data_IF_783582487429
#
_entry.id   IF_783582487429
#
_cell.length_a   1.000
_cell.length_b   1.000
_cell.length_c   1.000
_cell.angle_alpha   90.00
_cell.angle_beta   90.00
_cell.angle_gamma   90.00
#
_symmetry.space_group_name_H-M   'P 1'
#
loop_
_entity.id
_entity.type
_entity.pdbx_description
1 polymer ?
#
# COMPACT_ATOMS: atom_id res chain seq x y z
N UNK A 1 3.92 36.98 4.79
CA UNK A 1 2.53 36.12 5.64
C UNK A 1 1.24 35.34 4.69
N UNK A 2 1.50 34.36 5.05
CA UNK A 2 0.15 33.59 3.83
C UNK A 2 -1.08 33.62 5.06
N UNK A 3 -2.26 33.62 4.47
CA UNK A 3 -3.36 33.21 5.31
C UNK A 3 -4.60 32.90 4.15
N UNK A 4 -5.41 31.71 5.02
CA UNK A 4 -5.96 30.84 4.45
C UNK A 4 -7.29 31.29 4.62
N UNK A 5 -8.20 30.86 3.73
CA UNK A 5 -9.91 30.67 4.47
C UNK A 5 -10.24 29.22 4.32
N UNK A 6 -11.32 28.92 5.28
CA UNK A 6 -11.72 27.46 5.11
C UNK A 6 -12.57 27.81 3.62
N UNK A 7 -12.44 27.02 2.57
CA UNK A 7 -13.20 27.08 1.15
C UNK A 7 -14.77 26.87 1.42
N UNK A 8 -15.53 26.12 2.32
CA UNK A 8 -16.87 26.00 2.77
C UNK A 8 -16.64 25.39 4.21
N UNK A 9 -18.33 25.38 4.61
CA UNK A 9 -18.10 24.94 6.04
C UNK A 9 -17.85 23.12 6.06
N UNK A 10 -18.58 22.66 4.90
CA UNK A 10 -18.43 21.25 4.64
C UNK A 10 -16.61 20.70 4.47
N UNK A 11 -15.55 21.62 4.01
CA UNK A 11 -14.83 21.03 3.65
C UNK A 11 -13.40 20.36 4.46
N UNK A 12 -13.43 19.28 4.50
CA UNK A 12 -12.22 18.57 5.25
C UNK A 12 -11.78 17.58 4.25
N UNK A 13 -10.41 17.30 4.91
CA UNK A 13 -9.70 15.37 3.99
C UNK A 13 -9.80 14.68 4.72
N UNK A 14 -11.02 13.47 4.85
CA UNK A 14 -11.64 12.78 5.11
C UNK A 14 -10.42 11.13 4.66
N UNK A 15 -9.65 10.88 5.43
CA UNK A 15 -9.33 9.03 5.20
C UNK A 15 -10.44 8.13 4.88
N UNK A 16 -10.55 7.38 6.07
CA UNK A 16 -11.63 6.67 6.25
C UNK A 16 -12.62 6.96 7.37
N UNK A 17 -12.09 6.79 8.35
CA UNK A 17 -13.07 7.45 9.46
C UNK A 17 -12.82 8.04 10.54
N UNK A 18 -13.54 8.96 11.26
CA UNK A 18 -13.19 10.13 12.56
C UNK A 18 -12.16 9.60 13.75
N UNK A 19 -11.68 7.80 13.76
CA UNK A 19 -10.94 7.58 14.60
C UNK A 19 -10.26 6.39 13.90
N UNK A 20 -8.88 7.16 13.38
CA UNK A 20 -7.94 6.42 12.81
C UNK A 20 -7.40 5.11 13.32
N UNK A 21 -7.66 4.24 12.54
CA UNK A 21 -6.97 2.59 12.57
C UNK A 21 -5.68 2.38 11.91
N UNK A 22 -4.40 2.96 12.25
CA UNK A 22 -3.52 3.02 11.38
C UNK A 22 -2.84 1.81 11.45
N UNK A 23 -3.05 0.78 11.75
CA UNK A 23 -2.85 -0.50 11.51
C UNK A 23 -3.26 -0.96 9.91
N UNK A 24 -4.65 -0.65 9.95
CA UNK A 24 -5.17 -0.88 8.51
C UNK A 24 -4.52 -0.10 7.17
N UNK A 25 -3.31 0.66 7.43
CA UNK A 25 -2.78 0.95 6.58
C UNK A 25 -1.61 0.17 6.41
N UNK A 26 -1.32 -0.63 6.82
CA UNK A 26 -0.14 -1.74 6.91
C UNK A 26 -0.78 -3.03 5.58
N UNK A 27 0.13 -2.84 4.62
CA UNK A 27 -0.54 -3.95 3.54
C UNK A 27 -0.97 -5.44 4.39
N UNK A 28 -0.10 -5.67 4.54
CA UNK A 28 -0.36 -6.78 4.96
C UNK A 28 -1.92 -7.20 6.15
N UNK A 29 -1.94 -6.40 7.14
CA UNK A 29 -2.79 -6.71 7.64
C UNK A 29 -4.61 -6.13 7.09
N UNK A 30 -4.65 -4.97 5.82
CA UNK A 30 -5.39 -4.49 5.21
C UNK A 30 -5.77 -5.82 4.24
N UNK A 31 -4.87 -6.80 3.58
CA UNK A 31 -5.27 -7.84 2.41
C UNK A 31 -5.28 -8.90 3.46
N UNK A 32 -5.01 -9.10 4.72
CA UNK A 32 -5.68 -10.27 5.67
C UNK A 32 -7.08 -9.82 6.12
N UNK A 33 -7.41 -9.02 6.23
CA UNK A 33 -8.50 -8.90 6.30
C UNK A 33 -9.43 -8.45 5.48
N UNK A 34 -9.12 -8.54 3.99
CA UNK A 34 -10.06 -8.05 3.18
C UNK A 34 -10.34 -9.70 2.68
N UNK A 35 -9.03 -10.50 2.87
CA UNK A 35 -9.53 -11.63 2.02
C UNK A 35 -10.43 -12.38 2.90
N UNK A 36 -10.46 -12.09 4.62
CA UNK A 36 -11.90 -13.00 5.46
C UNK A 36 -12.92 -12.01 4.78
N UNK A 37 -13.28 -10.76 4.39
CA UNK A 37 -14.58 -10.30 3.63
C UNK A 37 -14.58 -11.43 2.15
N UNK A 38 -13.90 -11.41 1.42
CA UNK A 38 -13.79 -11.99 0.32
C UNK A 38 -13.90 -13.46 -0.20
N UNK A 39 -13.88 -14.41 0.87
CA UNK A 39 -13.93 -15.29 1.30
C UNK A 39 -15.54 -15.78 1.90
N UNK A 40 -15.89 -14.71 2.43
CA UNK A 40 -17.25 -15.11 3.13
C UNK A 40 -18.31 -13.52 2.68
N UNK A 41 -18.48 -13.52 1.25
CA UNK A 41 -19.30 -12.55 0.89
C UNK A 41 -20.27 -13.06 1.06
N UNK A 42 -21.51 -12.14 0.82
CA UNK A 42 -22.66 -12.77 1.89
C UNK A 42 -22.76 -12.96 3.34
N UNK A 43 -22.41 -13.10 3.70
CA UNK A 43 -22.13 -13.59 5.29
C UNK A 43 -22.24 -12.37 5.99
N UNK A 44 -22.62 -12.35 7.12
CA UNK A 44 -22.61 -11.07 7.91
C UNK A 44 -21.86 -10.81 8.38
N UNK A 45 -21.25 -9.97 8.62
CA UNK A 45 -19.40 -9.30 9.60
C UNK A 45 -19.79 -9.71 10.69
N UNK A 46 -20.38 -9.80 11.90
CA UNK A 46 -20.48 -10.51 12.80
C UNK A 46 -20.88 -12.13 12.82
N UNK A 47 -20.95 -12.54 12.28
CA UNK A 47 -20.62 -14.17 12.04
C UNK A 47 -19.61 -14.45 13.19
N UNK A 48 -20.17 -15.93 14.17
CA UNK A 48 -18.88 -16.18 15.33
C UNK A 48 -18.15 -16.72 14.08
N UNK A 49 -18.29 -16.88 12.45
CA UNK A 49 -17.00 -17.38 12.09
C UNK A 49 -16.02 -16.52 11.57
N UNK A 50 -16.46 -15.62 11.03
CA UNK A 50 -15.82 -13.94 10.46
C UNK A 50 -14.98 -13.64 12.32
N UNK A 51 -15.47 -13.85 13.31
CA UNK A 51 -14.73 -13.43 14.50
C UNK A 51 -13.41 -14.37 14.87
N UNK A 52 -13.94 -15.96 14.20
CA UNK A 52 -12.84 -16.85 14.70
C UNK A 52 -11.62 -16.42 13.29
N UNK A 53 -12.20 -16.48 12.18
CA UNK A 53 -10.82 -15.63 10.85
C UNK A 53 -10.22 -14.59 11.55
N UNK A 54 -10.66 -13.34 12.26
CA UNK A 54 -10.04 -12.39 12.92
C UNK A 54 -9.25 -12.28 13.71
N UNK A 55 -9.42 -13.54 14.61
CA UNK A 55 -8.95 -14.28 15.20
C UNK A 55 -7.29 -14.42 14.80
N UNK A 56 -7.77 -15.27 13.87
CA UNK A 56 -6.27 -15.87 12.90
C UNK A 56 -5.43 -14.74 12.87
N UNK A 57 -6.23 -14.04 11.68
CA UNK A 57 -5.67 -12.65 11.36
C UNK A 57 -4.65 -12.05 12.41
N UNK A 58 -5.12 -11.92 13.53
CA UNK A 58 -4.08 -11.49 14.47
C UNK A 58 -3.41 -11.97 15.13
N UNK A 59 -3.53 -13.30 15.52
CA UNK A 59 -2.41 -14.26 15.16
C UNK A 59 -1.16 -14.86 14.84
N UNK A 60 -1.89 -14.35 13.00
CA UNK A 60 -0.94 -14.73 12.12
C UNK A 60 0.20 -13.18 11.94
N UNK A 61 -0.34 -12.02 12.05
CA UNK A 61 0.34 -10.88 12.23
C UNK A 61 1.35 -10.47 13.17
N UNK A 62 0.86 -11.54 14.37
CA UNK A 62 1.64 -11.34 15.63
C UNK A 62 2.89 -12.29 15.41
N UNK A 63 2.87 -13.23 14.67
CA UNK A 63 3.59 -14.24 14.80
C UNK A 63 4.93 -14.29 13.39
N UNK A 64 4.57 -13.16 12.61
CA UNK A 64 5.33 -12.93 11.58
C UNK A 64 5.68 -11.32 11.24
N UNK A 65 5.01 -10.65 11.45
CA UNK A 65 5.42 -9.36 11.36
C UNK A 65 5.63 -8.50 12.96
N UNK A 66 5.86 -9.55 14.07
CA UNK A 66 5.78 -8.66 15.52
C UNK A 66 4.57 -7.72 15.74
N UNK A 67 3.87 -7.53 14.92
CA UNK A 67 2.56 -6.50 15.14
C UNK A 67 1.37 -7.41 16.30
N UNK A 68 1.37 -6.27 17.26
CA UNK A 68 0.25 -6.24 17.81
C UNK A 68 -0.90 -5.51 17.47
N UNK A 69 -2.12 -6.05 16.51
CA UNK A 69 -3.06 -5.20 16.00
C UNK A 69 -4.38 -6.27 16.62
N UNK A 70 -5.58 -5.13 16.67
CA UNK A 70 -6.83 -5.40 17.34
C UNK A 70 -7.86 -5.50 16.28
N UNK A 71 -8.34 -6.64 15.90
CA UNK A 71 -9.37 -6.39 14.76
C UNK A 71 -10.59 -7.22 15.45
N UNK A 72 -10.44 -8.44 16.37
CA UNK A 72 -11.51 -9.22 17.15
C UNK A 72 -11.78 -8.94 18.64
N UNK A 73 -12.27 -8.17 19.28
CA UNK A 73 -12.87 -8.20 20.45
C UNK A 73 -13.85 -9.23 21.18
N UNK A 74 -14.80 -8.85 20.14
CA UNK A 74 -16.27 -10.18 20.39
C UNK A 74 -16.84 -10.18 19.18
N UNK A 75 -17.73 -10.75 18.99
CA UNK A 75 -18.50 -11.32 17.75
C UNK A 75 -19.56 -10.25 17.27
N UNK A 76 -19.78 -9.43 18.66
CA UNK A 76 -20.33 -8.10 18.45
C UNK A 76 -19.67 -7.17 18.22
N UNK A 77 -18.13 -6.81 18.15
CA UNK A 77 -17.05 -5.86 18.27
C UNK A 77 -16.34 -6.12 17.90
N UNK A 78 -16.20 -6.36 16.35
CA UNK A 78 -15.22 -6.47 15.41
C UNK A 78 -14.74 -5.44 14.63
N UNK A 79 -13.19 -5.19 14.29
CA UNK A 79 -12.95 -4.30 13.08
C UNK A 79 -14.17 -4.05 11.94
N UNK A 80 -14.57 -5.02 11.16
CA UNK A 80 -15.75 -4.26 10.19
C UNK A 80 -16.51 -3.79 10.36
N UNK A 81 -17.30 -3.66 11.27
CA UNK A 81 -18.52 -2.85 12.31
C UNK A 81 -17.98 -1.25 12.33
N UNK A 82 -16.98 -1.03 12.74
CA UNK A 82 -16.43 0.14 13.19
C UNK A 82 -15.57 0.72 12.08
N UNK A 83 -14.66 -0.09 11.26
CA UNK A 83 -13.67 0.19 10.03
C UNK A 83 -14.06 0.05 8.36
N UNK A 84 -15.12 -0.32 8.50
CA UNK A 84 -15.86 -0.45 7.32
C UNK A 84 -15.75 0.24 6.23
N UNK A 85 -15.58 1.72 6.73
CA UNK A 85 -15.40 2.48 5.39
C UNK A 85 -13.95 2.65 5.39
N UNK A 86 -12.88 1.93 5.91
CA UNK A 86 -11.32 1.65 5.41
C UNK A 86 -11.28 0.73 4.00
N UNK A 87 -12.47 -0.29 3.56
CA UNK A 87 -12.50 -0.90 2.49
C UNK A 87 -13.15 0.29 1.37
N UNK A 88 -14.77 0.31 2.02
CA UNK A 88 -14.73 1.40 1.25
C UNK A 88 -14.36 2.46 0.29
N UNK A 89 -13.17 3.22 1.18
CA UNK A 89 -12.50 4.55 0.67
C UNK A 89 -11.07 3.78 -0.31
N UNK A 90 -11.03 3.05 -0.05
CA UNK A 90 -10.05 2.30 -0.95
C UNK A 90 -10.82 1.87 -2.71
N UNK A 91 -11.85 1.76 -2.20
CA UNK A 91 -13.13 1.41 -3.51
C UNK A 91 -12.89 -0.46 -3.65
N UNK A 92 -12.54 -1.39 -2.23
CA UNK A 92 -12.83 -2.73 -2.39
C UNK A 92 -14.13 -3.42 -1.83
N UNK A 93 -15.04 -2.60 -1.14
CA UNK A 93 -15.95 -2.83 -0.42
C UNK A 93 -17.22 -1.98 -1.04
N UNK A 94 -18.38 -2.75 -1.27
CA UNK A 94 -19.50 -2.09 -1.97
C UNK A 94 -20.47 -1.97 -0.55
N UNK A 95 -20.95 -3.12 -0.20
CA UNK A 95 -21.64 -3.00 1.62
C UNK A 95 -21.18 -4.13 2.39
N UNK A 96 -22.03 -3.92 3.39
CA UNK A 96 -22.18 -5.05 4.31
C UNK A 96 -23.62 -4.98 4.50
N UNK A 97 -24.51 -4.33 4.61
CA UNK A 97 -25.71 -3.95 5.02
C UNK A 97 -26.51 -5.40 5.23
N UNK A 98 -26.52 -5.86 3.76
CA UNK A 98 -26.89 -7.30 3.93
C UNK A 98 -26.12 -8.47 3.46
N UNK A 99 -25.16 -8.93 3.99
CA UNK A 99 -24.34 -9.36 3.83
C UNK A 99 -22.86 -8.74 3.03
N UNK A 100 -22.01 -9.37 2.50
CA UNK A 100 -20.75 -8.70 2.72
C UNK A 100 -20.66 -8.88 1.12
N UNK A 101 -20.50 -7.78 0.41
CA UNK A 101 -20.25 -6.98 -0.57
C UNK A 101 -19.16 -6.71 -1.14
N UNK A 102 -17.84 -7.26 -2.16
CA UNK A 102 -17.07 -6.53 -2.49
C UNK A 102 -17.27 -5.70 -3.89
N UNK A 103 -16.32 -4.68 -4.34
CA UNK A 103 -16.38 -4.67 -5.66
C UNK A 103 -15.48 -5.53 -6.41
N UNK A 104 -15.49 -5.44 -7.80
CA UNK A 104 -14.87 -6.76 -8.69
C UNK A 104 -13.47 -5.41 -8.62
N UNK A 105 -13.14 -5.22 -8.08
CA UNK A 105 -11.53 -4.10 -7.39
C UNK A 105 -10.87 -5.01 -6.18
N UNK A 106 -11.96 -4.86 -5.32
CA UNK A 106 -11.56 -5.65 -4.10
C UNK A 106 -11.02 -7.19 -4.34
N UNK A 107 -12.15 -8.04 -5.39
CA UNK A 107 -11.92 -9.21 -5.47
C UNK A 107 -10.53 -10.09 -6.36
N UNK A 108 -10.69 -8.70 -7.31
CA UNK A 108 -9.03 -8.85 -7.91
C UNK A 108 -7.61 -8.63 -6.95
N UNK A 109 -8.21 -8.05 -6.00
CA UNK A 109 -6.99 -7.85 -5.32
C UNK A 109 -6.55 -9.05 -4.56
N UNK A 110 -7.78 -9.27 -3.79
CA UNK A 110 -8.30 -10.46 -2.71
C UNK A 110 -7.71 -11.72 -2.93
N UNK A 111 -7.93 -12.24 -4.68
CA UNK A 111 -7.41 -13.52 -5.05
C UNK A 111 -6.12 -13.44 -5.79
N UNK A 112 -5.53 -12.27 -5.85
CA UNK A 112 -4.24 -12.33 -6.01
C UNK A 112 -3.81 -11.99 -8.05
N UNK A 113 -5.61 -11.15 -8.50
CA UNK A 113 -5.29 -11.31 -9.71
C UNK A 113 -4.35 -10.03 -10.19
N UNK A 114 -4.69 -8.98 -9.05
CA UNK A 114 -3.51 -8.08 -9.19
C UNK A 114 -2.90 -7.71 -8.29
N UNK A 115 -1.33 -7.07 -8.07
CA UNK A 115 -0.42 -7.69 -7.25
C UNK A 115 -0.68 -6.22 -6.27
N UNK A 116 -0.21 -6.15 -4.88
CA UNK A 116 -0.02 -5.27 -3.74
C UNK A 116 0.18 -3.78 -5.04
N UNK A 117 1.62 -3.71 -5.61
CA UNK A 117 1.73 -2.51 -6.36
C UNK A 117 0.73 -1.74 -7.26
N UNK A 118 0.06 -2.45 -7.89
CA UNK A 118 -0.84 -2.59 -8.91
C UNK A 118 -2.14 -1.90 -8.13
N UNK A 119 -2.81 -2.58 -6.91
CA UNK A 119 -3.23 -1.88 -5.99
C UNK A 119 -2.91 -0.72 -5.47
N UNK A 120 -2.35 -0.43 -4.42
CA UNK A 120 -1.75 0.80 -4.57
C UNK A 120 -1.63 1.97 -5.44
N UNK A 121 -0.96 1.69 -6.78
CA UNK A 121 -0.57 2.49 -7.50
C UNK A 121 -2.60 3.13 -7.99
N UNK A 122 -3.54 2.20 -8.10
CA UNK A 122 -4.52 2.19 -8.54
C UNK A 122 -5.50 3.58 -7.90
N UNK A 123 -5.30 3.00 -5.99
CA UNK A 123 -5.91 3.76 -4.82
C UNK A 123 -5.42 4.65 -5.12
N UNK A 124 -3.86 5.42 -5.33
CA UNK A 124 -3.17 6.73 -5.49
C UNK A 124 -3.60 7.60 -6.09
N UNK A 125 -3.79 7.12 -7.44
CA UNK A 125 -4.16 7.84 -8.43
C UNK A 125 -5.72 7.69 -8.98
N UNK A 126 -6.67 7.16 -8.08
CA UNK A 126 -8.27 6.79 -8.38
C UNK A 126 -8.59 7.84 -7.36
N UNK A 127 -8.04 7.56 -5.98
CA UNK A 127 -9.06 8.38 -4.97
C UNK A 127 -8.93 9.83 -4.86
N UNK A 128 -10.38 10.27 -4.82
CA UNK A 128 -10.78 11.81 -4.66
C UNK A 128 -11.37 12.00 -3.55
N UNK A 129 -11.12 13.26 -3.32
CA UNK A 129 -12.39 13.84 -2.29
C UNK A 129 -13.03 14.64 -3.19
N UNK A 130 -14.39 15.01 -2.55
CA UNK A 130 -14.99 14.25 -1.53
C UNK A 130 -15.12 12.75 -1.80
N UNK A 131 -14.50 11.70 -1.15
CA UNK A 131 -14.60 10.08 -1.50
C UNK A 131 -15.98 9.56 -1.69
N UNK A 132 -16.56 8.93 -2.88
CA UNK A 132 -17.98 8.94 -2.87
C UNK A 132 -18.09 7.81 -2.25
N UNK A 133 -17.69 6.78 -2.07
CA UNK A 133 -17.59 5.89 -1.62
C UNK A 133 -18.15 5.55 -0.03
N UNK A 134 -18.02 6.89 0.68
CA UNK A 134 -17.72 6.80 2.53
C UNK A 134 -18.56 8.51 2.51
N UNK A 135 -18.50 9.55 1.78
CA UNK A 135 -19.23 10.24 1.97
C UNK A 135 -20.67 11.10 1.46
N UNK A 136 -21.82 11.15 2.26
CA UNK A 136 -23.25 11.62 1.41
C UNK A 136 -23.48 12.22 0.40
N UNK A 137 -24.36 12.29 -0.29
CA UNK A 137 -25.00 13.38 -1.47
C UNK A 137 -24.83 14.77 -1.32
N UNK A 138 -25.19 15.11 -0.18
CA UNK A 138 -25.20 16.57 0.61
C UNK A 138 -23.61 16.83 0.27
N UNK A 139 -22.80 16.51 0.97
CA UNK A 139 -21.59 17.04 0.95
C UNK A 139 -20.73 16.48 -0.47
N UNK A 140 -21.22 15.80 -1.17
CA UNK A 140 -20.34 15.24 -2.33
C UNK A 140 -21.42 16.86 -3.32
N UNK A 141 -21.92 17.70 -2.85
CA UNK A 141 -23.02 18.29 -4.06
C UNK A 141 -22.34 19.57 -3.60
N UNK A 142 -22.36 20.02 -2.01
CA UNK A 142 -21.75 20.67 -1.82
C UNK A 142 -19.88 21.30 -2.31
N UNK A 143 -19.27 20.18 -2.47
CA UNK A 143 -17.63 19.95 -3.09
C UNK A 143 -17.76 20.66 -4.43
N UNK A 144 -18.81 19.65 -5.27
CA UNK A 144 -19.18 19.63 -6.89
C UNK A 144 -19.51 21.59 -7.28
N UNK A 145 -20.08 22.04 -5.99
CA UNK A 145 -21.09 23.95 -6.17
C UNK A 145 -19.86 24.30 -6.28
N UNK A 146 -18.77 24.36 -5.33
CA UNK A 146 -17.51 25.01 -4.77
C UNK A 146 -16.83 24.78 -5.98
N UNK A 147 -16.78 23.45 -6.57
CA UNK A 147 -15.84 23.31 -7.94
C UNK A 147 -14.51 22.73 -7.47
N UNK A 148 -14.62 22.44 -6.24
CA UNK A 148 -12.90 21.49 -5.20
C UNK A 148 -13.24 19.89 -5.75
N UNK A 149 -12.06 19.36 -6.32
CA UNK A 149 -12.16 18.11 -6.72
C UNK A 149 -10.50 17.90 -6.38
N UNK A 150 -9.87 16.87 -5.06
CA UNK A 150 -8.55 16.87 -5.11
C UNK A 150 -8.56 14.99 -5.13
N UNK A 151 -7.33 15.24 -5.61
CA UNK A 151 -6.64 13.64 -5.21
C UNK A 151 -5.66 13.80 -4.63
N UNK A 152 -6.13 13.40 -3.06
CA UNK A 152 -4.98 14.04 -2.17
C UNK A 152 -3.64 12.94 -2.02
N UNK A 153 -3.62 11.67 -2.32
CA UNK A 153 -2.66 10.96 -2.30
C UNK A 153 -1.56 11.70 -3.39
N UNK A 154 -1.97 11.91 -4.85
CA UNK A 154 -1.39 12.30 -6.00
C UNK A 154 -0.90 13.45 -5.75
N UNK A 155 -1.45 14.85 -4.96
CA UNK A 155 -1.04 15.61 -4.41
C UNK A 155 -0.21 15.98 -3.26
N UNK A 156 -0.22 14.75 -2.57
CA UNK A 156 0.98 15.18 -1.49
C UNK A 156 2.25 14.30 -2.54
N UNK A 157 2.27 13.34 -3.21
CA UNK A 157 3.60 12.73 -4.04
C UNK A 157 3.74 13.61 -4.91
N UNK A 158 3.09 14.85 -5.52
CA UNK A 158 3.64 15.77 -6.35
C UNK A 158 4.04 17.15 -5.80
N UNK A 159 3.91 17.50 -4.27
CA UNK A 159 4.61 17.88 -3.53
C UNK A 159 6.01 17.97 -2.90
N UNK A 160 5.71 16.54 -2.68
CA UNK A 160 7.18 16.06 -2.32
C UNK A 160 8.27 15.72 -2.88
N UNK A 161 7.83 15.22 -4.52
CA UNK A 161 8.51 15.48 -5.40
C UNK A 161 9.59 16.65 -5.64
N UNK A 162 8.26 17.88 -5.86
CA UNK A 162 8.83 19.37 -6.14
C UNK A 162 9.78 19.69 -4.93
N UNK A 163 9.51 19.51 -3.83
CA UNK A 163 10.89 19.46 -2.51
C UNK A 163 12.07 18.74 -2.49
N UNK A 164 12.16 17.74 -3.12
CA UNK A 164 13.14 16.38 -3.43
C UNK A 164 13.92 17.27 -4.28
N UNK A 165 12.89 17.70 -5.79
CA UNK A 165 14.02 18.29 -6.79
C UNK A 165 14.72 19.80 -6.29
N UNK A 166 14.15 20.53 -5.39
CA UNK A 166 14.78 21.62 -4.52
C UNK A 166 15.77 21.31 -3.73
N UNK A 167 15.38 20.74 -2.88
CA UNK A 167 16.45 20.15 -1.26
C UNK A 167 16.93 18.54 -1.40
N UNK A 168 16.89 18.18 -2.74
CA UNK A 168 17.55 16.36 -2.19
C UNK A 168 17.94 15.52 -1.06
N UNK A 169 17.28 14.75 -0.77
CA UNK A 169 17.91 13.77 -0.03
C UNK A 169 16.67 14.68 1.68
N UNK A 170 16.92 15.72 1.79
CA UNK A 170 15.62 17.03 2.83
C UNK A 170 14.58 17.46 1.96
N UNK A 171 14.26 16.72 0.92
CA UNK A 171 13.01 17.25 0.28
C UNK A 171 11.79 16.46 1.05
N UNK A 172 11.02 17.08 2.26
CA UNK A 172 10.38 15.97 3.39
C UNK A 172 8.98 17.07 3.38
N UNK A 173 7.65 16.38 3.68
CA UNK A 173 6.47 16.56 4.18
C UNK A 173 6.49 16.31 5.90
N UNK A 174 5.81 16.93 6.20
CA UNK A 174 4.91 16.75 7.74
C UNK A 174 3.81 16.65 7.79
N UNK A 175 3.52 15.86 8.53
CA UNK A 175 1.87 16.09 8.95
C UNK A 175 1.37 17.16 9.34
N UNK A 176 2.07 18.15 10.24
CA UNK A 176 1.88 19.92 10.28
C UNK A 176 1.84 20.24 9.41
N UNK A 177 2.60 20.19 8.00
CA UNK A 177 2.20 20.96 7.22
C UNK A 177 1.53 20.41 6.21
N UNK A 178 1.06 19.51 6.14
CA UNK A 178 -0.71 18.58 5.56
C UNK A 178 -1.50 19.70 6.46
N UNK A 179 -1.64 19.67 7.35
CA UNK A 179 -2.79 20.34 8.04
C UNK A 179 -2.94 21.64 7.49
N UNK A 180 -1.40 22.87 8.12
CA UNK A 180 -1.44 24.01 8.44
C UNK A 180 -1.43 25.32 7.21
N UNK A 181 -0.74 24.05 5.78
CA UNK A 181 -0.50 24.57 4.46
C UNK A 181 -1.29 23.55 3.14
N UNK A 182 -1.00 22.69 3.38
CA UNK A 182 -1.91 21.51 1.93
C UNK A 182 -3.34 21.30 2.22
N UNK A 183 -4.19 21.12 3.08
CA UNK A 183 -5.11 20.93 3.15
C UNK A 183 -5.71 22.19 2.78
N UNK A 184 -5.58 23.62 3.20
CA UNK A 184 -6.16 24.70 3.00
C UNK A 184 -5.64 25.12 1.72
N UNK A 185 -4.22 25.17 1.40
CA UNK A 185 -4.61 25.35 -0.26
C UNK A 185 -4.62 24.56 -1.25
N UNK A 186 -5.00 23.13 -1.44
CA UNK A 186 -5.44 22.82 -2.26
C UNK A 186 -7.26 22.97 -2.03
N UNK A 187 -7.74 23.17 -1.42
CA UNK A 187 -9.05 23.53 -0.94
C UNK A 187 -9.42 25.02 -1.80
N UNK A 188 -8.37 26.11 -1.47
CA UNK A 188 -8.54 27.17 -2.28
C UNK A 188 -7.98 26.50 -3.47
N UNK A 189 -8.31 25.70 -4.18
CA UNK A 189 -7.64 25.25 -5.80
C UNK A 189 -6.24 25.60 -6.07
N UNK A 190 -4.86 25.52 -5.22
CA UNK A 190 -3.69 25.77 -5.39
C UNK A 190 -3.05 24.84 -5.65
N UNK A 191 -2.16 24.64 -6.41
CA UNK A 191 -1.31 23.49 -7.26
C UNK A 191 -0.67 23.32 -6.45
N UNK A 192 0.41 22.11 -6.78
CA UNK A 192 0.95 21.96 -5.82
C UNK A 192 2.67 22.52 -6.19
N UNK A 193 2.65 23.04 -7.29
CA UNK A 193 3.67 23.89 -7.24
C UNK A 193 4.02 25.06 -6.64
N UNK A 194 2.12 25.65 -6.39
CA UNK A 194 2.09 27.37 -5.32
C UNK A 194 2.57 26.38 -3.67
N UNK A 195 1.54 25.33 -3.75
CA UNK A 195 1.83 24.88 -2.09
C UNK A 195 3.23 24.82 -1.59
N UNK A 196 4.05 23.61 -2.61
CA UNK A 196 5.63 24.10 -2.21
C UNK A 196 6.30 25.08 -2.41
N UNK A 197 5.99 25.71 -2.71
CA UNK A 197 6.52 27.54 -2.66
C UNK A 197 6.44 28.03 -1.55
N UNK A 198 4.82 27.98 -0.79
CA UNK A 198 4.63 28.23 0.52
C UNK A 198 4.97 27.35 1.45
N UNK A 199 5.49 26.08 1.24
CA UNK A 199 5.71 25.14 2.33
C UNK A 199 7.60 25.94 2.64
N UNK A 200 8.09 26.16 1.53
CA UNK A 200 9.78 26.67 1.62
C UNK A 200 9.71 27.76 2.52
N UNK A 201 9.26 28.81 1.50
CA UNK A 201 8.79 30.39 2.54
C UNK A 201 8.56 30.16 4.08
N UNK A 202 7.98 29.14 4.01
CA UNK A 202 7.32 29.13 5.63
C UNK A 202 8.99 29.36 6.54
N UNK A 203 9.50 27.59 5.53
CA UNK A 203 10.98 27.41 6.54
C UNK A 203 11.77 28.08 6.59
N UNK A 204 11.86 29.28 5.52
CA UNK A 204 12.58 30.73 5.60
C UNK A 204 12.11 31.46 6.50
N UNK A 205 11.44 31.39 7.00
CA UNK A 205 10.96 32.12 8.31
C UNK A 205 9.82 33.08 7.97
N UNK A 206 8.44 32.73 6.81
CA UNK A 206 7.37 33.16 5.98
C UNK A 206 6.43 32.67 7.20
N UNK A 207 5.76 33.44 8.03
CA UNK A 207 4.89 32.72 8.96
C UNK A 207 3.49 33.13 8.33
N UNK A 208 2.21 31.93 8.67
CA UNK A 208 1.43 32.03 8.75
C UNK A 208 0.33 33.36 9.47
N UNK A 209 -0.51 33.72 8.95
CA UNK A 209 -1.66 35.40 9.71
C UNK A 209 -2.27 34.26 11.23
N UNK A 210 -2.35 35.05 11.85
CA UNK A 210 -2.46 34.67 13.25
C UNK A 210 -4.41 34.26 12.81
N UNK A 211 -4.86 35.21 11.92
CA UNK A 211 -6.25 34.07 11.60
C UNK A 211 -6.46 33.11 10.33
N UNK A 212 -5.35 32.92 10.27
CA UNK A 212 -5.24 31.85 8.93
C UNK A 212 -6.11 30.36 9.06
N UNK A 213 -6.97 29.90 8.57
CA UNK A 213 -7.45 28.67 8.88
C UNK A 213 -6.36 27.77 8.77
N UNK A 214 -6.65 26.52 9.58
CA UNK A 214 -5.99 25.16 10.11
C UNK A 214 -6.89 24.44 9.61
N UNK A 215 -6.46 23.28 9.33
CA UNK A 215 -7.25 21.58 9.18
C UNK A 215 -7.03 21.04 10.72
N UNK A 216 -7.46 22.26 11.78
CA UNK A 216 -7.55 20.78 13.04
C UNK A 216 -8.49 20.73 13.62
N UNK A 217 -9.71 20.93 13.13
CA UNK A 217 -11.22 20.84 13.41
C UNK A 217 -11.17 18.87 13.54
N UNK A 218 -11.90 18.72 14.46
CA UNK A 218 -12.88 16.85 14.52
C UNK A 218 -12.43 16.45 13.39
N UNK A 219 -13.29 17.07 12.08
CA UNK A 219 -12.97 16.62 10.81
C UNK A 219 -12.03 16.44 9.81
N UNK A 220 -11.21 17.17 10.52
CA UNK A 220 -9.50 16.81 9.82
C UNK A 220 -8.49 16.96 10.86
N UNK A 221 -8.59 16.14 11.77
CA UNK A 221 -7.83 15.77 13.13
C UNK A 221 -6.80 15.46 12.78
N UNK A 222 -5.53 15.77 13.27
CA UNK A 222 -4.08 15.63 12.97
C UNK A 222 -3.80 14.02 12.51
N UNK A 223 -4.61 12.74 13.37
CA UNK A 223 -4.38 11.62 13.45
C UNK A 223 -4.94 11.12 12.21
N UNK A 224 -5.87 12.05 10.96
CA UNK A 224 -6.89 11.45 10.21
C UNK A 224 -5.96 11.93 9.00
N UNK A 225 -5.81 13.34 9.19
CA UNK A 225 -4.88 14.01 7.85
C UNK A 225 -3.34 12.72 7.70
N UNK A 226 -2.95 12.22 8.96
CA UNK A 226 -1.65 11.66 9.05
C UNK A 226 -2.00 10.35 8.10
N UNK A 227 -3.08 9.52 8.08
CA UNK A 227 -3.46 8.64 7.53
C UNK A 227 -3.06 8.20 5.89
N UNK A 228 -2.87 9.56 5.07
CA UNK A 228 -2.82 9.63 4.05
C UNK A 228 -0.61 9.79 3.52
N UNK A 229 -0.65 10.20 4.91
CA UNK A 229 1.23 10.16 4.44
C UNK A 229 1.50 8.08 4.55
N UNK A 230 0.88 7.92 5.89
CA UNK A 230 1.23 6.56 5.99
C UNK A 230 0.75 5.27 5.38
N UNK A 231 -0.47 5.74 4.77
CA UNK A 231 -0.79 5.19 3.74
C UNK A 231 0.40 5.02 2.23
N UNK A 232 0.49 6.22 1.77
CA UNK A 232 1.69 6.13 0.96
C UNK A 232 3.03 5.63 1.07
N UNK A 233 3.72 5.91 2.60
CA UNK A 233 4.96 5.11 3.16
C UNK A 233 4.43 3.59 3.14
N UNK A 234 3.26 2.98 4.06
CA UNK A 234 3.39 1.67 4.08
C UNK A 234 3.19 1.30 2.69
N UNK A 235 3.18 1.42 1.47
CA UNK A 235 3.08 0.77 0.41
C UNK A 235 4.15 1.39 -0.54
N UNK A 236 5.05 1.91 0.14
CA UNK A 236 6.74 2.01 -0.33
C UNK A 236 6.97 3.39 -0.81
N UNK A 237 5.98 3.79 -1.10
CA UNK A 237 5.94 5.59 -1.94
C UNK A 237 6.72 6.57 -1.05
N UNK A 238 6.23 6.49 -0.10
CA UNK A 238 7.71 7.29 1.00
C UNK A 238 8.36 6.47 2.43
N UNK A 239 9.33 7.33 2.03
CA UNK A 239 10.41 6.51 3.72
C UNK A 239 9.67 7.67 4.85
N UNK A 240 10.03 7.59 6.07
CA UNK A 240 9.67 8.79 7.36
C UNK A 240 10.93 8.17 7.96
N UNK A 241 11.35 9.46 8.69
CA UNK A 241 12.29 9.64 9.99
C UNK A 241 11.70 10.53 10.80
N UNK A 242 12.84 10.24 12.05
CA UNK A 242 12.06 11.56 13.20
C UNK A 242 12.59 12.97 12.36
N UNK A 243 12.01 14.06 12.91
CA UNK A 243 12.54 15.32 12.61
C UNK A 243 13.77 15.67 13.09
N UNK A 244 14.79 16.06 12.26
CA UNK A 244 15.99 16.48 12.39
C UNK A 244 16.08 17.69 13.73
N UNK A 245 14.94 18.59 13.00
CA UNK A 245 15.49 19.89 13.65
C UNK A 245 14.38 20.30 14.97
N UNK A 246 13.27 19.62 15.24
CA UNK A 246 12.10 19.59 16.22
C UNK A 246 12.10 18.59 16.77
N UNK A 247 11.26 18.60 18.01
CA UNK A 247 10.89 17.14 19.33
C UNK A 247 10.31 16.52 17.75
N UNK A 248 10.48 15.55 17.89
CA UNK A 248 9.93 14.10 17.88
C UNK A 248 8.81 13.82 18.49
N UNK A 249 7.48 14.19 17.62
CA UNK A 249 6.46 14.09 17.10
C UNK A 249 5.70 13.18 16.14
N UNK A 250 4.09 12.62 15.82
CA UNK A 250 3.40 12.36 14.54
C UNK A 250 3.10 13.54 13.74
N UNK A 251 3.17 15.04 14.89
CA UNK A 251 2.90 15.85 13.54
C UNK A 251 4.14 16.45 12.83
N UNK A 252 5.68 16.08 13.50
CA UNK A 252 6.59 16.82 12.78
C UNK A 252 7.79 15.57 12.53
N UNK A 253 7.23 14.33 12.13
CA UNK A 253 7.33 13.09 11.68
C UNK A 253 7.97 13.71 9.98
N UNK A 254 9.03 13.43 9.37
CA UNK A 254 9.26 13.72 8.23
C UNK A 254 9.17 12.37 7.23
N UNK A 255 8.02 12.84 6.19
CA UNK A 255 8.19 12.00 5.29
C UNK A 255 8.92 12.39 3.95
N UNK A 256 9.55 12.01 3.30
CA UNK A 256 10.51 11.80 2.19
C UNK A 256 10.77 11.05 1.46
N UNK A 257 11.21 11.23 -0.25
CA UNK A 257 11.64 10.36 -0.94
C UNK A 257 13.28 10.34 -1.18
N UNK A 258 13.71 9.03 -1.16
CA UNK A 258 15.09 8.65 -1.62
C UNK A 258 15.00 9.02 -3.78
N UNK A 259 15.89 9.01 -3.91
CA UNK A 259 16.49 8.50 -5.72
C UNK A 259 15.47 7.60 -5.90
N UNK A 260 14.42 6.30 -4.94
CA UNK A 260 13.97 5.67 -5.93
C UNK A 260 12.44 6.24 -5.70
N UNK A 261 11.86 6.53 -4.24
CA UNK A 261 10.79 6.79 -4.16
C UNK A 261 10.41 8.37 -5.08
N UNK A 262 11.60 9.22 -5.71
CA UNK A 262 11.85 10.00 -6.69
C UNK A 262 11.22 9.77 -8.05
N UNK A 263 11.97 8.49 -8.45
CA UNK A 263 11.49 7.39 -10.08
C UNK A 263 10.20 7.00 -10.06
N UNK A 264 10.27 6.94 -8.65
CA UNK A 264 8.54 6.05 -8.92
C UNK A 264 7.29 7.01 -8.76
N UNK A 265 7.56 8.00 -8.02
CA UNK A 265 6.27 9.01 -7.77
C UNK A 265 6.79 10.11 -9.36
N UNK A 266 7.35 10.35 -10.12
CA UNK A 266 7.58 11.18 -11.22
C UNK A 266 6.92 9.98 -12.11
N UNK A 267 6.95 8.64 -12.42
CA UNK A 267 6.15 7.59 -12.89
C UNK A 267 4.99 7.45 -12.90
N UNK A 268 4.73 7.50 -11.82
CA UNK A 268 3.08 7.59 -11.31
C UNK A 268 1.95 9.13 -11.63
N UNK A 269 3.20 10.15 -11.42
CA UNK A 269 2.60 11.70 -12.04
C UNK A 269 2.97 11.09 -13.37
N UNK A 270 3.64 11.34 -13.98
CA UNK A 270 3.42 11.32 -15.11
C UNK A 270 2.74 10.08 -16.32
N UNK A 271 2.06 9.03 -15.28
CA UNK A 271 0.89 8.32 -15.71
C UNK A 271 -0.31 8.88 -16.09
N UNK A 272 -1.09 8.38 -16.72
CA UNK A 272 -2.18 8.74 -17.45
C UNK A 272 -3.56 8.78 -16.13
N UNK A 273 -4.60 9.70 -16.06
CA UNK A 273 -5.72 9.81 -15.43
C UNK A 273 -6.65 8.70 -15.14
N UNK A 274 -6.88 8.42 -14.04
CA UNK A 274 -7.81 7.30 -13.13
C UNK A 274 -8.67 7.78 -12.42
N UNK A 275 -10.18 7.85 -12.57
CA UNK A 275 -10.85 8.66 -12.20
C UNK A 275 -11.58 6.52 -11.01
N UNK A 276 -12.52 6.90 -10.12
CA UNK A 276 -12.62 6.37 -9.26
C UNK A 276 -13.96 5.24 -10.24
N UNK A 277 -14.36 5.64 -11.25
CA UNK A 277 -15.08 5.03 -11.96
C UNK A 277 -14.74 4.03 -13.02
N UNK A 278 -13.32 4.53 -13.37
CA UNK A 278 -12.43 3.31 -14.14
C UNK A 278 -11.41 2.57 -13.22
N UNK A 279 -11.67 2.32 -11.89
CA UNK A 279 -10.79 1.49 -11.01
C UNK A 279 -10.52 -0.35 -11.65
N UNK A 280 -11.41 -0.65 -12.29
CA UNK A 280 -11.06 -1.66 -13.13
C UNK A 280 -9.89 -2.06 -13.48
N UNK A 281 -9.14 -3.07 -12.98
CA UNK A 281 -8.03 -3.01 -12.81
C UNK A 281 -7.42 -3.58 -14.63
N UNK A 282 -8.43 -4.04 -15.70
CA UNK A 282 -8.17 -4.04 -16.83
C UNK A 282 -8.03 -2.80 -17.70
N UNK A 283 -8.90 -2.10 -17.07
CA UNK A 283 -8.84 -0.55 -17.43
C UNK A 283 -7.73 0.20 -16.75
N UNK A 284 -7.05 -0.17 -15.66
CA UNK A 284 -6.44 0.66 -14.60
C UNK A 284 -4.68 0.27 -15.09
N UNK A 285 -4.72 -1.26 -14.99
CA UNK A 285 -3.15 -1.35 -14.69
C UNK A 285 -1.98 -1.28 -15.91
N UNK A 286 -3.18 -1.15 -17.60
CA UNK A 286 -2.11 -0.65 -18.27
C UNK A 286 -1.48 0.30 -18.67
N UNK A 287 -2.75 1.71 -17.96
CA UNK A 287 -1.62 3.08 -17.81
C UNK A 287 -0.84 3.20 -16.63
N UNK A 288 -0.38 1.95 -15.69
CA UNK A 288 0.21 1.85 -14.31
C UNK A 288 1.57 1.24 -14.87
N UNK A 289 1.56 0.58 -15.63
CA UNK A 289 2.77 -0.40 -15.99
C UNK A 289 4.09 0.16 -15.74
N UNK A 290 4.54 1.69 -16.29
CA UNK A 290 5.62 2.10 -16.08
C UNK A 290 6.26 1.96 -14.51
N UNK A 291 5.25 2.41 -13.50
CA UNK A 291 5.38 2.92 -12.42
C UNK A 291 5.60 1.23 -11.56
N UNK A 292 4.53 0.64 -11.79
CA UNK A 292 4.64 -0.55 -11.24
C UNK A 292 5.91 -1.59 -11.50
N UNK A 293 6.54 -1.28 -12.91
CA UNK A 293 7.82 -1.93 -13.08
C UNK A 293 8.88 -1.58 -12.24
N UNK A 294 9.04 -0.02 -12.17
CA UNK A 294 9.77 0.86 -11.30
C UNK A 294 9.71 0.02 -10.25
N UNK A 295 8.80 0.23 -9.55
CA UNK A 295 8.64 -0.49 -8.16
C UNK A 295 9.25 -1.97 -7.88
N UNK A 296 8.85 -2.86 -9.08
CA UNK A 296 9.29 -4.20 -9.20
C UNK A 296 10.99 -4.11 -9.28
N UNK A 297 11.68 -3.47 -10.24
CA UNK A 297 12.95 -3.28 -10.30
C UNK A 297 13.93 -2.89 -9.24
N UNK A 298 13.27 -1.92 -8.51
CA UNK A 298 13.66 -1.59 -7.22
C UNK A 298 13.94 -2.51 -6.16
N UNK A 299 13.41 -3.32 -6.10
CA UNK A 299 12.88 -4.45 -4.86
C UNK A 299 14.03 -5.11 -4.77
N UNK A 300 14.43 -6.04 -5.63
CA UNK A 300 15.64 -6.48 -5.97
C UNK A 300 16.82 -5.86 -5.93
N UNK A 301 17.09 -4.57 -6.13
CA UNK A 301 18.32 -4.24 -5.89
C UNK A 301 18.82 -4.00 -4.51
N UNK A 302 17.43 -3.65 -3.73
CA UNK A 302 18.03 -3.64 -2.59
C UNK A 302 18.05 -4.65 -1.82
N UNK A 303 17.45 -5.85 -2.32
CA UNK A 303 17.87 -7.56 -1.78
C UNK A 303 18.73 -7.85 -1.96
N UNK A 304 19.99 -7.69 -3.14
CA UNK A 304 21.32 -7.95 -3.85
C UNK A 304 22.25 -7.31 -2.79
N UNK A 305 22.17 -6.39 -2.46
CA UNK A 305 23.10 -5.23 -1.88
C UNK A 305 23.16 -5.09 -0.55
N UNK A 306 21.89 -5.34 0.38
CA UNK A 306 22.03 -5.01 1.72
C UNK A 306 22.52 -6.19 3.07
N UNK A 307 22.43 -7.19 1.94
CA UNK A 307 22.01 -8.73 3.05
C UNK A 307 23.74 -9.39 2.74
N UNK A 308 24.39 -8.96 4.21
CA UNK A 308 25.73 -10.26 4.14
C UNK A 308 25.75 -11.66 4.45
N UNK A 309 24.31 -12.14 5.16
CA UNK A 309 24.00 -13.48 5.83
C UNK A 309 23.47 -13.86 3.89
N UNK A 310 22.79 -13.33 3.05
CA UNK A 310 22.59 -13.43 1.74
C UNK A 310 23.58 -14.78 0.85
N UNK A 311 24.88 -14.92 1.24
CA UNK A 311 25.39 -15.50 0.63
C UNK A 311 25.71 -16.83 1.37
N UNK A 312 25.49 -17.63 2.50
CA UNK A 312 25.21 -18.39 3.40
C UNK A 312 24.04 -19.18 3.30
N UNK A 313 23.42 -18.10 3.14
CA UNK A 313 21.16 -18.51 3.08
C UNK A 313 21.48 -18.89 1.79
N UNK A 314 22.03 -18.66 0.62
CA UNK A 314 21.91 -18.99 -0.77
C UNK A 314 22.69 -20.43 -0.99
N UNK A 315 24.08 -20.44 -0.51
CA UNK A 315 25.05 -21.68 -0.22
C UNK A 315 24.00 -22.95 0.39
N UNK A 316 23.33 -22.64 1.65
CA UNK A 316 22.34 -23.94 1.93
C UNK A 316 21.29 -24.62 0.99
N UNK A 317 20.47 -23.49 0.42
CA UNK A 317 19.45 -23.55 -0.82
C UNK A 317 19.70 -24.25 -1.76
N UNK A 318 21.50 -23.67 -2.82
CA UNK A 318 21.98 -24.15 -3.79
C UNK A 318 21.99 -25.82 -3.47
N UNK A 319 22.70 -25.92 -2.10
CA UNK A 319 22.73 -27.49 -1.78
C UNK A 319 21.41 -28.53 -2.07
N UNK A 320 20.43 -27.72 -0.78
CA UNK A 320 19.02 -28.50 -0.94
C UNK A 320 18.24 -28.49 -2.31
N UNK A 321 18.59 -28.12 -3.40
CA UNK A 321 17.71 -27.40 -4.42
C UNK A 321 18.59 -28.08 -5.53
N UNK A 322 19.75 -28.89 -4.64
CA UNK A 322 20.74 -29.99 -6.18
C UNK A 322 21.17 -28.45 -7.72
N UNK A 323 21.25 -27.55 -6.89
CA UNK A 323 21.86 -26.48 -8.26
C UNK A 323 20.68 -25.99 -9.00
N UNK A 324 18.92 -26.15 -9.21
CA UNK A 324 18.10 -26.10 -9.94
C UNK A 324 17.05 -25.25 -8.91
N UNK A 325 16.28 -24.13 -10.22
CA UNK A 325 15.05 -23.20 -10.18
C UNK A 325 14.18 -24.57 -9.67
N UNK A 326 13.74 -24.18 -8.65
CA UNK A 326 12.23 -25.34 -8.59
C UNK A 326 11.06 -24.67 -9.59
N UNK A 327 10.69 -23.42 -10.64
CA UNK A 327 9.75 -23.53 -10.98
C UNK A 327 10.22 -23.58 -12.73
N UNK A 328 11.70 -23.49 -13.24
CA UNK A 328 12.10 -23.34 -14.69
C UNK A 328 12.99 -25.19 -14.56
N UNK A 329 13.37 -25.25 -13.31
CA UNK A 329 14.60 -26.54 -13.89
C UNK A 329 15.97 -26.26 -14.27
N UNK A 330 16.04 -25.18 -14.38
CA UNK A 330 17.45 -24.28 -14.68
C UNK A 330 18.53 -24.67 -13.61
N UNK A 331 19.48 -24.96 -14.06
CA UNK A 331 20.45 -25.15 -13.33
C UNK A 331 21.85 -24.42 -13.87
N UNK A 332 22.08 -23.09 -14.23
CA UNK A 332 22.89 -21.98 -14.50
C UNK A 332 22.84 -21.22 -13.31
N UNK A 333 24.23 -21.49 -12.37
CA UNK A 333 24.12 -21.18 -11.01
C UNK A 333 24.19 -19.20 -11.29
N UNK A 334 24.62 -18.26 -12.50
CA UNK A 334 24.39 -17.47 -12.37
C UNK A 334 23.12 -16.92 -12.67
N UNK A 335 21.82 -17.29 -13.02
CA UNK A 335 20.82 -16.93 -13.09
C UNK A 335 20.38 -17.48 -11.47
N UNK A 336 20.81 -18.09 -10.80
CA UNK A 336 19.82 -18.43 -9.64
C UNK A 336 19.79 -17.29 -8.54
N UNK A 337 18.77 -17.11 -7.89
CA UNK A 337 18.39 -16.44 -6.49
C UNK A 337 17.93 -16.96 -5.46
N UNK A 338 18.85 -16.93 -4.07
CA UNK A 338 18.14 -17.05 -3.25
C UNK A 338 16.87 -16.50 -2.57
N UNK A 339 15.63 -17.24 -2.64
CA UNK A 339 14.39 -16.04 -2.56
C UNK A 339 13.80 -16.48 -0.85
N UNK A 340 13.41 -15.63 -0.11
CA UNK A 340 12.72 -15.98 0.52
C UNK A 340 11.45 -16.12 0.25
N UNK A 341 10.77 -17.24 1.48
CA UNK A 341 9.44 -17.37 1.53
C UNK A 341 8.68 -15.99 1.94
N UNK A 342 8.93 -15.76 2.99
CA UNK A 342 8.74 -15.12 3.99
C UNK A 342 9.95 -13.74 4.57
N UNK A 343 9.42 -12.66 3.79
CA UNK A 343 10.75 -11.83 3.37
C UNK A 343 11.07 -11.36 5.15
N UNK A 344 12.63 -10.66 5.48
CA UNK A 344 13.30 -10.96 6.64
C UNK A 344 12.73 -9.60 7.12
N UNK A 345 11.63 -8.63 6.30
CA UNK A 345 11.23 -7.22 6.72
C UNK A 345 10.06 -8.26 7.55
N UNK A 346 9.45 -8.83 7.38
CA UNK A 346 8.43 -9.50 8.06
C UNK A 346 9.04 -10.77 8.93
N UNK A 347 9.91 -10.79 9.47
CA UNK A 347 10.44 -11.70 10.72
C UNK A 347 11.33 -12.71 10.05
N UNK A 348 11.29 -12.99 8.74
CA UNK A 348 11.57 -14.11 8.06
C UNK A 348 13.11 -14.63 8.12
N UNK A 349 13.35 -16.28 8.49
CA UNK A 349 14.60 -16.14 9.16
C UNK A 349 15.36 -17.04 7.76
N UNK A 350 16.74 -17.27 7.83
CA UNK A 350 17.24 -18.06 6.83
C UNK A 350 18.05 -19.40 6.72
N UNK A 351 16.33 -19.95 7.11
CA UNK A 351 16.56 -21.91 6.77
C UNK A 351 15.87 -22.19 5.62
N UNK A 352 16.52 -22.72 5.50
CA UNK A 352 16.11 -23.75 3.63
C UNK A 352 14.78 -24.25 4.02
N UNK A 353 13.99 -24.00 4.81
CA UNK A 353 12.50 -24.25 5.42
C UNK A 353 11.80 -22.89 4.70
N UNK A 354 12.47 -21.84 4.67
CA UNK A 354 11.70 -20.52 4.32
C UNK A 354 12.34 -19.82 2.78
N UNK A 355 12.69 -20.48 2.25
CA UNK A 355 13.54 -20.44 0.65
C UNK A 355 13.19 -21.24 -0.12
N UNK A 356 13.10 -20.63 -1.75
CA UNK A 356 12.97 -21.19 -2.68
C UNK A 356 14.18 -20.47 -3.27
N UNK A 357 15.11 -21.80 -4.45
CA UNK A 357 16.09 -21.48 -5.68
C UNK A 357 15.23 -20.90 -6.82
N UNK A 358 15.55 -19.87 -7.33
CA UNK A 358 14.56 -19.34 -8.58
C UNK A 358 15.12 -19.01 -9.17
N UNK A 359 15.29 -18.66 -10.83
CA UNK A 359 15.57 -17.90 -11.59
C UNK A 359 15.24 -16.40 -11.50
N UNK A 360 16.38 -15.62 -11.43
CA UNK A 360 16.47 -14.23 -10.99
C UNK A 360 15.12 -13.39 -11.63
N UNK A 361 14.73 -13.76 -12.74
CA UNK A 361 13.68 -13.09 -13.30
C UNK A 361 11.71 -13.65 -12.91
N UNK A 362 12.47 -15.14 -12.16
CA UNK A 362 10.85 -15.98 -11.76
C UNK A 362 10.96 -15.10 -10.12
N UNK A 363 12.20 -15.10 -9.25
CA UNK A 363 12.46 -14.25 -8.23
C UNK A 363 11.81 -12.91 -8.20
N UNK A 364 12.04 -12.25 -9.40
CA UNK A 364 11.38 -10.90 -9.30
C UNK A 364 9.74 -10.62 -9.24
N UNK A 365 9.22 -11.80 -10.05
CA UNK A 365 7.55 -11.77 -10.26
C UNK A 365 7.16 -12.60 -9.07
N UNK A 366 7.94 -13.64 -7.55
CA UNK A 366 7.53 -14.03 -7.48
C UNK A 366 7.30 -12.97 -5.83
N UNK A 367 8.09 -11.78 -5.99
CA UNK A 367 8.34 -11.01 -4.92
C UNK A 367 7.42 -9.78 -5.08
N UNK A 368 6.83 -9.62 -6.59
CA UNK A 368 6.22 -8.35 -6.86
C UNK A 368 4.84 -9.02 -6.99
N UNK A 369 4.23 -10.49 -6.64
CA UNK A 369 3.35 -10.95 -6.63
C UNK A 369 2.57 -11.60 -7.83
N UNK A 370 3.13 -11.51 -9.16
CA UNK A 370 2.73 -12.12 -10.40
C UNK A 370 2.97 -13.68 -9.90
N UNK A 371 4.15 -14.03 -9.43
CA UNK A 371 3.72 -15.30 -9.74
C UNK A 371 3.56 -15.66 -7.92
N UNK A 372 2.24 -16.90 -7.37
CA UNK A 372 2.01 -17.78 -6.05
C UNK A 372 1.72 -19.21 -6.42
N UNK A 373 2.96 -19.56 -5.49
CA UNK A 373 2.96 -20.94 -5.18
C UNK A 373 2.33 -21.20 -4.17
N UNK A 374 0.87 -22.38 -4.37
CA UNK A 374 0.50 -22.86 -2.79
C UNK A 374 0.77 -23.73 -2.48
N UNK A 375 0.58 -24.53 -1.26
CA UNK A 375 0.64 -25.45 -0.33
C UNK A 375 0.63 -26.91 -1.03
N UNK A 376 -0.05 -26.74 -1.40
CA UNK A 376 -0.51 -27.99 -2.67
C UNK A 376 0.48 -28.32 -3.66
N UNK A 377 0.94 -27.12 -4.27
CA UNK A 377 2.39 -27.01 -5.31
C UNK A 377 1.63 -25.86 -6.64
N UNK A 378 0.24 -26.04 -6.39
CA UNK A 378 -0.33 -25.48 -7.35
C UNK A 378 0.71 -24.15 -7.74
N UNK A 379 0.42 -23.37 -8.53
CA UNK A 379 1.34 -22.51 -9.14
C UNK A 379 0.24 -21.26 -10.07
N UNK A 380 -0.29 -20.02 -9.60
CA UNK A 380 -1.00 -19.53 -9.75
C UNK A 380 -0.23 -18.10 -10.30
N UNK A 381 -0.90 -17.49 -11.38
CA UNK A 381 -0.39 -16.25 -11.98
C UNK A 381 -1.22 -15.03 -12.05
N UNK A 382 -0.77 -13.86 -11.87
CA UNK A 382 -1.23 -12.43 -12.36
C UNK A 382 -1.98 -12.16 -13.72
N UNK A 383 -2.96 -11.71 -13.67
CA UNK A 383 -3.56 -11.57 -15.17
C UNK A 383 -2.49 -10.83 -16.46
N UNK A 384 -1.73 -9.72 -15.16
CA UNK A 384 -0.77 -9.48 -16.46
C UNK A 384 0.42 -10.44 -17.25
N UNK A 385 1.02 -11.31 -15.92
CA UNK A 385 1.47 -12.43 -16.37
C UNK A 385 0.77 -13.80 -17.14
N UNK A 386 -0.25 -13.82 -17.05
CA UNK A 386 -0.94 -14.97 -18.36
C UNK A 386 -0.93 -14.49 -19.19
N UNK A 387 -1.14 -13.04 -19.90
CA UNK A 387 -0.99 -12.34 -21.06
C UNK A 387 0.23 -13.19 -22.01
N UNK A 388 0.83 -12.83 -21.18
CA UNK A 388 2.48 -13.05 -21.46
C UNK A 388 2.61 -14.54 -22.20
N UNK A 389 2.24 -15.16 -23.78
CA UNK A 389 2.73 -16.35 -24.47
C UNK A 389 3.81 -17.30 -23.41
N UNK A 390 4.90 -16.87 -23.25
CA UNK A 390 6.13 -17.60 -22.65
C UNK A 390 6.17 -17.79 -21.29
N UNK A 391 5.87 -17.01 -20.49
CA UNK A 391 5.52 -17.92 -19.02
C UNK A 391 4.29 -18.22 -18.93
N UNK A 392 3.50 -18.13 -19.62
CA UNK A 392 2.42 -19.32 -19.42
C UNK A 392 2.71 -20.39 -20.05
N UNK A 393 3.59 -20.25 -20.84
CA UNK A 393 3.43 -21.74 -21.54
C UNK A 393 4.82 -22.23 -21.02
N UNK A 394 5.82 -21.62 -20.86
CA UNK A 394 7.05 -22.14 -19.58
C UNK A 394 7.19 -22.65 -18.01
N UNK A 395 6.17 -22.02 -17.44
CA UNK A 395 5.87 -22.16 -16.02
C UNK A 395 4.99 -23.54 -15.86
N UNK A 396 5.08 -24.09 -15.01
CA UNK A 396 4.50 -25.53 -14.81
C UNK A 396 3.08 -24.82 -14.08
N UNK A 397 2.09 -25.32 -13.99
CA UNK A 397 0.87 -25.18 -13.40
C UNK A 397 0.70 -25.79 -11.93
N UNK A 398 1.75 -26.66 -11.66
CA UNK A 398 1.62 -27.23 -10.30
C UNK A 398 3.02 -27.81 -10.44
N UNK A 399 4.07 -28.19 -8.96
CA UNK A 399 5.19 -28.19 -9.18
C UNK A 399 4.80 -29.10 -7.76
N UNK A 400 6.30 -30.33 -7.63
CA UNK A 400 6.34 -30.93 -6.30
C UNK A 400 6.97 -30.26 -5.46
N UNK A 401 6.37 -29.53 -4.27
CA UNK A 401 7.16 -29.41 -2.92
C UNK A 401 8.07 -30.17 -2.62
N UNK A 402 9.35 -29.40 -2.32
CA UNK A 402 10.40 -30.61 -1.62
C UNK A 402 10.18 -30.09 0.21
N UNK A 403 10.38 -31.52 0.61
CA UNK A 403 9.84 -32.09 1.71
C UNK A 403 10.63 -31.32 3.15
N UNK A 404 11.53 -30.50 3.32
CA UNK A 404 12.59 -29.86 4.06
C UNK A 404 11.16 -28.22 3.84
N UNK A 405 10.87 -27.73 2.88
CA UNK A 405 9.77 -26.75 2.64
C UNK A 405 9.01 -26.54 4.34
N UNK A 406 8.69 -25.33 4.94
CA UNK A 406 7.93 -25.18 5.57
C UNK A 406 6.63 -24.82 5.29
N UNK A 407 5.78 -25.20 4.57
CA UNK A 407 4.24 -25.08 4.15
C UNK A 407 3.78 -23.90 4.65
N UNK A 408 3.65 -24.04 6.14
CA UNK A 408 2.86 -23.02 6.47
C UNK A 408 3.66 -21.86 6.67
N UNK A 409 4.84 -21.24 6.16
CA UNK A 409 4.75 -20.20 5.94
C UNK A 409 5.26 -19.45 4.16
N UNK A 410 4.45 -20.68 2.84
CA UNK A 410 3.63 -20.74 1.61
C UNK A 410 2.38 -20.01 1.88
N UNK A 411 1.69 -20.50 3.28
CA UNK A 411 0.43 -20.27 3.60
C UNK A 411 0.30 -18.75 3.84
N UNK A 412 1.29 -18.16 4.91
CA UNK A 412 1.06 -16.99 5.30
C UNK A 412 1.48 -15.88 4.00
N UNK A 413 2.16 -16.28 3.09
CA UNK A 413 2.86 -15.88 2.37
C UNK A 413 1.75 -15.35 1.31
N UNK A 414 0.95 -15.76 1.06
CA UNK A 414 -0.25 -15.89 0.24
C UNK A 414 -1.51 -15.05 0.65
N UNK A 415 -1.27 -15.57 2.15
CA UNK A 415 -2.97 -15.62 3.32
C UNK A 415 -2.23 -13.19 3.21
N UNK A 416 -1.15 -12.85 3.71
CA UNK A 416 -1.20 -11.48 3.57
C UNK A 416 -0.25 -10.63 2.44
N UNK A 417 0.03 -11.15 1.51
CA UNK A 417 0.09 -10.79 0.29
C UNK A 417 1.66 -10.28 0.63
N UNK A 418 2.19 -10.95 1.41
CA UNK A 418 3.79 -10.16 2.02
C UNK A 418 4.64 -9.08 1.12
#
# INVERSE_FOLDING_TARGET
>A
MYSFVKPFPQYRWRWASMTPSESLNIPEVYFGCLRVLSLNEGEHVNSKHIFKLLQQVEKDIKDYNDLNVSLARSENRNLFRNSGQYWKNTGTLLSTEHGIELTDFGRSYSSGLITKDEFSAIVIKSMELPNPFIEDDKVISEWYHEGVKIKPLELILCIIYHLYNFKCEHGYLTTKELIEIVIPMAGNKATAYEIFKVILDCRHGTTLGPDSWIANEKSNDKRIAREFLLFLENYGYLNSRQSQNERATNLNQEFYLTDYQYSLAKSLIDSPEISYKSMSPEQAVPKLAEATEVIARKRVLTEITLRPKQAEFRRKLMEAYSGKCLLSNASISEVLQACHIIPVKNSGNDSVGNGFILRSDLHLLYDSGHIKIHEDGTVTLSDYLKKDTFYRKTLPSKIKLPTFLNIENIRIRNEYNM
#
